data_IF_007849149804
#
_entry.id   IF_007849149804
#
_cell.length_a   1.000
_cell.length_b   1.000
_cell.length_c   1.000
_cell.angle_alpha   90.00
_cell.angle_beta   90.00
_cell.angle_gamma   90.00
#
_symmetry.space_group_name_H-M   'P 1'
#
loop_
_entity.id
_entity.type
_entity.pdbx_description
1 polymer ?
#
# COMPACT_ATOMS: atom_id res chain seq x y z
N UNK A 1 -9.73 -2.57 23.02
CA UNK A 1 -8.03 -2.06 23.38
C UNK A 1 -6.87 -3.18 23.09
N UNK A 2 -6.25 -3.19 22.01
CA UNK A 2 -4.93 -4.45 21.86
C UNK A 2 -3.82 -4.02 23.42
N UNK A 3 -3.77 -5.10 24.09
CA UNK A 3 -2.34 -4.19 25.11
C UNK A 3 -1.23 -4.70 24.37
N UNK A 4 -0.55 -3.77 24.67
CA UNK A 4 0.74 -3.95 23.52
C UNK A 4 1.45 -4.40 24.92
N UNK A 5 1.82 -5.80 24.75
CA UNK A 5 3.15 -6.64 25.42
C UNK A 5 4.26 -6.06 25.08
N UNK A 6 4.86 -5.10 25.73
CA UNK A 6 5.94 -5.16 26.10
C UNK A 6 6.99 -5.88 25.23
N UNK A 7 7.75 -5.10 24.31
CA UNK A 7 8.90 -5.78 23.42
C UNK A 7 9.53 -6.65 24.68
N UNK A 8 9.80 -8.31 24.89
CA UNK A 8 11.07 -8.89 25.62
C UNK A 8 12.02 -8.65 24.79
N UNK A 9 13.00 -8.05 24.81
CA UNK A 9 14.58 -8.38 24.15
C UNK A 9 14.61 -9.92 24.55
N UNK A 10 15.19 -10.55 23.21
CA UNK A 10 15.24 -12.06 23.67
C UNK A 10 16.47 -12.08 24.14
N UNK A 11 16.79 -11.92 25.43
CA UNK A 11 18.47 -12.19 25.93
C UNK A 11 18.30 -13.67 26.24
N UNK A 12 19.80 -14.17 26.11
CA UNK A 12 20.70 -15.14 26.02
C UNK A 12 20.13 -15.73 27.74
N UNK A 13 19.91 -17.08 27.85
CA UNK A 13 19.46 -17.99 29.08
C UNK A 13 20.38 -17.97 30.27
N UNK A 14 21.73 -17.23 29.85
CA UNK A 14 23.25 -17.31 31.01
C UNK A 14 22.91 -16.25 31.84
N UNK A 15 21.83 -15.24 31.64
CA UNK A 15 22.08 -14.20 32.38
C UNK A 15 20.20 -13.77 32.80
N UNK A 16 20.30 -14.60 33.90
CA UNK A 16 18.94 -14.15 34.42
C UNK A 16 19.14 -13.47 35.60
N UNK A 17 19.52 -11.94 35.41
CA UNK A 17 19.49 -11.39 35.87
C UNK A 17 18.13 -10.65 36.66
N UNK A 18 17.78 -11.32 37.73
CA UNK A 18 16.35 -11.14 38.52
C UNK A 18 16.03 -9.51 39.14
N UNK A 19 16.16 -8.69 38.01
CA UNK A 19 16.35 -7.19 38.02
C UNK A 19 14.23 -7.67 37.99
N UNK A 20 13.67 -7.25 38.85
CA UNK A 20 12.46 -7.65 38.76
C UNK A 20 11.29 -7.04 38.48
N UNK A 21 10.96 -7.47 37.65
CA UNK A 21 9.43 -6.05 37.00
C UNK A 21 9.30 -5.28 38.19
N UNK A 22 9.41 -4.18 38.64
CA UNK A 22 9.09 -3.28 39.20
C UNK A 22 7.96 -2.80 38.37
N UNK A 23 6.56 -3.32 39.10
CA UNK A 23 5.39 -2.59 38.58
C UNK A 23 5.53 -1.50 39.42
N UNK A 24 5.53 0.17 38.65
CA UNK A 24 4.92 0.84 39.40
C UNK A 24 3.80 0.97 39.53
N UNK A 25 3.78 1.54 40.72
CA UNK A 25 2.56 2.01 41.78
C UNK A 25 1.66 3.16 40.47
N UNK A 26 0.77 2.27 39.93
CA UNK A 26 -0.17 3.02 39.01
C UNK A 26 -0.84 4.24 39.75
N UNK A 27 -1.36 3.81 40.89
CA UNK A 27 -2.09 4.70 41.50
C UNK A 27 -1.12 6.32 41.49
N UNK A 28 0.05 5.55 42.48
CA UNK A 28 0.99 6.89 43.03
C UNK A 28 1.27 7.81 41.52
N UNK A 29 1.50 7.10 40.19
CA UNK A 29 2.21 8.20 39.47
C UNK A 29 0.85 8.40 38.18
N UNK A 30 -0.37 8.38 38.25
CA UNK A 30 -1.40 8.71 38.04
C UNK A 30 -2.02 9.94 38.87
N UNK A 31 -1.65 9.63 40.38
CA UNK A 31 -1.63 10.74 41.12
C UNK A 31 -0.73 12.28 41.03
N UNK A 32 0.80 11.65 40.88
CA UNK A 32 1.13 12.86 40.30
C UNK A 32 0.56 13.56 39.07
N UNK A 33 0.48 13.00 38.23
CA UNK A 33 0.04 13.61 36.93
C UNK A 33 -1.00 14.25 36.81
N UNK A 34 -2.11 13.92 37.33
CA UNK A 34 -3.34 14.12 38.02
C UNK A 34 -3.00 15.98 38.64
N UNK A 35 -2.03 16.20 39.68
CA UNK A 35 -1.75 17.31 39.88
C UNK A 35 -0.89 18.33 39.60
N UNK A 36 -0.36 17.36 38.54
CA UNK A 36 0.61 17.92 37.49
C UNK A 36 -0.39 19.11 36.62
N UNK A 37 -0.87 18.02 36.28
CA UNK A 37 -1.96 18.70 35.14
C UNK A 37 -2.87 19.70 35.80
N UNK A 38 -3.21 19.44 37.06
CA UNK A 38 -4.20 20.67 37.62
C UNK A 38 -3.71 22.08 37.59
N UNK A 39 -2.43 21.73 38.04
CA UNK A 39 -1.30 23.25 38.71
C UNK A 39 -1.28 23.70 37.34
N UNK A 40 -0.86 22.85 35.96
CA UNK A 40 -0.78 23.85 34.64
C UNK A 40 -1.84 24.29 34.49
N UNK A 41 -3.06 23.69 34.36
CA UNK A 41 -4.55 24.28 34.01
C UNK A 41 -4.80 25.19 35.08
N UNK A 42 -4.45 25.40 36.10
CA UNK A 42 -4.82 26.52 37.30
C UNK A 42 -4.04 27.99 36.30
N UNK A 43 -2.66 28.13 36.48
CA UNK A 43 -1.86 28.84 35.77
C UNK A 43 -1.98 29.07 34.67
N UNK A 44 -2.58 28.16 33.61
CA UNK A 44 -2.48 28.79 31.92
C UNK A 44 -4.01 28.88 31.83
N UNK A 45 -4.89 28.49 32.41
CA UNK A 45 -6.05 28.88 31.94
C UNK A 45 -6.91 29.55 30.93
N UNK A 46 -6.55 30.91 31.29
CA UNK A 46 -6.80 32.27 30.66
C UNK A 46 -6.36 32.28 29.25
N UNK A 47 -5.15 31.57 28.91
CA UNK A 47 -4.38 31.72 27.97
C UNK A 47 -4.86 30.57 26.82
N UNK A 48 -5.10 29.31 27.71
CA UNK A 48 -5.65 28.65 26.65
C UNK A 48 -7.50 28.46 26.07
N UNK A 49 -7.78 28.93 27.23
CA UNK A 49 -9.08 29.12 26.80
C UNK A 49 -8.98 30.59 25.36
N UNK A 50 -8.62 31.01 25.42
CA UNK A 50 -8.21 32.60 24.44
C UNK A 50 -7.60 31.65 23.02
N UNK A 51 -6.49 30.57 22.93
CA UNK A 51 -5.84 30.26 21.92
C UNK A 51 -6.68 28.86 21.68
N UNK A 52 -6.39 27.91 22.38
CA UNK A 52 -6.78 26.53 22.50
C UNK A 52 -7.72 26.10 23.14
N UNK A 53 -8.76 26.33 23.17
CA UNK A 53 -9.89 25.89 24.10
C UNK A 53 -10.13 24.24 24.13
N UNK A 54 -9.68 23.43 23.08
CA UNK A 54 -9.97 22.31 23.18
C UNK A 54 -9.12 21.88 23.67
N UNK A 55 -8.24 22.23 24.13
CA UNK A 55 -7.09 21.36 24.89
C UNK A 55 -6.93 21.66 26.46
N UNK A 56 -7.81 22.54 26.53
CA UNK A 56 -7.76 22.72 28.27
C UNK A 56 -9.48 21.89 28.01
N UNK A 57 -10.48 21.61 27.47
CA UNK A 57 -11.43 21.09 27.70
C UNK A 57 -11.36 19.52 27.57
N UNK A 58 -10.59 19.26 26.57
CA UNK A 58 -9.39 17.67 26.70
C UNK A 58 -8.99 17.41 27.63
N UNK A 59 -7.76 18.10 28.26
CA UNK A 59 -7.44 17.47 29.86
C UNK A 59 -7.82 17.92 31.04
N UNK A 60 -9.74 18.50 30.90
CA UNK A 60 -10.43 18.27 31.82
C UNK A 60 -11.10 16.82 31.46
N UNK A 61 -11.34 16.65 30.57
CA UNK A 61 -11.82 15.50 30.23
C UNK A 61 -13.39 15.65 30.00
N UNK A 62 -13.93 16.86 29.60
CA UNK A 62 -15.22 17.57 29.03
C UNK A 62 -15.29 17.66 27.59
N UNK A 63 -16.13 17.60 26.69
CA UNK A 63 -17.11 18.44 25.69
C UNK A 63 -16.39 19.78 24.88
N UNK A 64 -15.77 20.20 23.99
CA UNK A 64 -15.84 21.67 23.77
C UNK A 64 -17.21 22.39 24.33
N UNK A 65 -17.22 23.34 24.50
CA UNK A 65 -18.67 24.24 24.45
C UNK A 65 -18.93 24.64 23.24
N UNK A 66 -20.51 24.53 22.52
CA UNK A 66 -20.82 25.14 21.35
C UNK A 66 -19.89 26.84 21.22
N UNK A 67 -19.83 27.43 22.02
CA UNK A 67 -19.29 29.25 21.97
C UNK A 67 -18.13 28.68 21.44
N UNK A 68 -17.00 27.82 21.92
CA UNK A 68 -15.46 27.81 21.19
C UNK A 68 -15.94 26.26 19.96
N UNK A 69 -16.48 26.14 19.28
CA UNK A 69 -16.72 24.84 18.12
C UNK A 69 -17.14 26.04 16.88
N UNK A 70 -16.27 25.39 15.68
CA UNK A 70 -16.86 26.37 14.64
C UNK A 70 -18.00 25.92 14.12
N UNK A 71 -18.81 27.10 13.35
CA UNK A 71 -20.25 26.93 13.13
C UNK A 71 -19.82 25.38 11.60
N UNK A 72 -21.01 25.25 11.68
CA UNK A 72 -20.66 24.37 10.41
C UNK A 72 -20.84 25.56 9.09
N UNK A 73 -20.07 25.16 8.02
CA UNK A 73 -19.75 25.64 6.87
C UNK A 73 -21.09 25.60 6.08
N UNK A 74 -21.54 24.26 6.18
CA UNK A 74 -23.26 23.82 5.32
C UNK A 74 -24.25 24.14 6.13
N UNK A 75 -24.38 24.91 5.50
CA UNK A 75 -26.14 25.36 5.93
C UNK A 75 -26.89 24.35 5.54
N UNK A 76 -27.35 23.74 6.96
CA UNK A 76 -28.09 22.32 6.79
C UNK A 76 -29.20 22.86 6.78
N UNK A 77 -30.03 23.64 5.47
CA UNK A 77 -31.25 23.93 5.48
C UNK A 77 -32.19 22.40 5.56
N UNK A 78 -33.45 22.70 5.80
CA UNK A 78 -33.92 21.28 6.09
C UNK A 78 -34.54 20.45 4.19
N UNK A 79 -34.35 19.28 4.43
CA UNK A 79 -34.44 18.27 3.27
C UNK A 79 -35.32 18.97 2.00
N UNK A 80 -36.61 19.43 2.38
CA UNK A 80 -37.51 19.97 2.20
C UNK A 80 -37.18 21.52 1.33
N UNK A 81 -36.16 22.38 1.65
CA UNK A 81 -35.36 23.39 1.09
C UNK A 81 -34.70 22.97 0.35
N UNK A 82 -34.39 22.09 -0.33
CA UNK A 82 -33.46 21.75 -1.44
C UNK A 82 -34.40 21.59 -2.78
N UNK A 83 -34.14 22.70 -3.19
CA UNK A 83 -35.15 22.79 -4.74
C UNK A 83 -33.56 22.53 -5.31
N UNK A 84 -33.42 20.72 -6.36
CA UNK A 84 -32.29 20.66 -7.17
C UNK A 84 -32.34 21.83 -8.34
N UNK A 85 -31.20 22.37 -8.84
CA UNK A 85 -30.83 23.31 -9.43
C UNK A 85 -31.15 23.34 -11.22
N UNK A 86 -31.59 22.12 -11.42
CA UNK A 86 -32.06 21.37 -12.33
C UNK A 86 -34.02 22.40 -12.94
N UNK A 87 -34.44 22.41 -11.70
CA UNK A 87 -36.18 22.67 -11.18
C UNK A 87 -35.70 23.69 -11.39
N UNK A 88 -34.87 24.54 -11.38
CA UNK A 88 -34.64 26.06 -11.43
C UNK A 88 -34.48 26.89 -13.00
N UNK A 89 -34.23 25.52 -13.90
CA UNK A 89 -33.85 26.12 -15.14
C UNK A 89 -35.12 26.08 -16.18
N UNK A 90 -35.28 26.92 -17.20
CA UNK A 90 -36.25 26.53 -18.02
C UNK A 90 -36.34 25.51 -18.71
N UNK A 91 -37.21 24.84 -19.78
CA UNK A 91 -37.23 23.66 -20.12
C UNK A 91 -36.09 24.08 -20.93
N UNK A 92 -36.08 25.06 -21.72
CA UNK A 92 -35.11 24.79 -23.47
C UNK A 92 -33.17 24.53 -22.47
N UNK A 93 -33.31 25.65 -21.42
CA UNK A 93 -31.83 25.21 -21.27
C UNK A 93 -31.79 23.87 -20.00
N UNK A 94 -32.68 23.14 -19.99
CA UNK A 94 -32.28 22.25 -19.62
C UNK A 94 -31.99 21.17 -20.69
N UNK A 95 -32.71 21.44 -21.44
CA UNK A 95 -32.39 20.38 -22.80
C UNK A 95 -31.15 20.53 -23.73
N UNK A 96 -30.68 21.97 -23.58
CA UNK A 96 -29.55 22.26 -24.12
C UNK A 96 -28.53 21.57 -22.83
N UNK A 97 -28.33 21.80 -21.62
CA UNK A 97 -27.53 20.87 -20.79
C UNK A 97 -27.70 19.44 -20.75
N UNK A 98 -28.70 19.30 -21.16
CA UNK A 98 -28.68 17.53 -21.35
C UNK A 98 -27.83 17.03 -22.78
N UNK A 99 -28.18 17.47 -23.62
CA UNK A 99 -27.35 17.86 -25.31
C UNK A 99 -25.85 17.78 -24.78
N UNK A 100 -25.51 18.89 -24.23
CA UNK A 100 -23.74 18.99 -23.55
C UNK A 100 -23.19 17.81 -23.48
N UNK A 101 -24.08 17.34 -21.58
CA UNK A 101 -23.42 16.78 -21.42
C UNK A 101 -23.59 14.88 -22.04
N UNK A 102 -24.36 14.86 -22.97
CA UNK A 102 -24.71 13.59 -23.98
C UNK A 102 -22.72 13.89 -24.76
N UNK A 103 -22.89 14.74 -25.58
CA UNK A 103 -21.77 15.17 -26.45
C UNK A 103 -20.67 14.73 -25.34
N UNK A 104 -20.44 15.12 -24.22
CA UNK A 104 -19.24 15.02 -23.17
C UNK A 104 -19.16 13.11 -23.22
N UNK A 105 -20.72 12.97 -22.96
CA UNK A 105 -20.01 11.66 -22.49
C UNK A 105 -19.43 10.73 -23.62
N UNK A 106 -20.16 11.01 -24.85
CA UNK A 106 -19.95 10.56 -26.31
C UNK A 106 -18.14 10.18 -26.95
N UNK A 107 -18.00 11.85 -26.27
CA UNK A 107 -16.17 12.06 -26.77
C UNK A 107 -15.51 11.20 -25.33
N UNK A 108 -15.90 11.40 -24.70
CA UNK A 108 -15.30 10.32 -23.28
C UNK A 108 -15.02 8.85 -23.53
N UNK A 109 -16.56 8.62 -23.74
CA UNK A 109 -16.22 7.21 -24.55
C UNK A 109 -15.76 6.47 -25.55
N UNK A 110 -15.59 7.60 -26.88
CA UNK A 110 -14.78 7.47 -27.80
C UNK A 110 -13.52 7.54 -27.53
N UNK A 111 -12.78 8.29 -25.89
CA UNK A 111 -11.45 8.52 -26.06
C UNK A 111 -10.89 7.28 -25.38
N UNK A 112 -12.02 7.00 -23.95
CA UNK A 112 -11.39 5.25 -23.75
C UNK A 112 -11.28 4.07 -24.83
N UNK A 113 -12.40 4.22 -26.06
CA UNK A 113 -12.39 2.92 -27.21
C UNK A 113 -11.13 3.37 -27.65
N UNK A 114 -10.46 4.42 -28.00
CA UNK A 114 -9.27 4.72 -28.61
C UNK A 114 -7.71 3.97 -27.70
N UNK A 115 -8.25 4.57 -26.80
CA UNK A 115 -6.84 4.54 -25.57
C UNK A 115 -7.31 2.67 -25.40
N UNK A 116 -7.97 2.25 -25.23
CA UNK A 116 -7.63 0.56 -25.54
C UNK A 116 -7.34 -0.06 -26.55
N UNK A 117 -7.85 0.57 -27.63
CA UNK A 117 -7.23 0.35 -29.05
C UNK A 117 -5.56 0.29 -28.81
N UNK A 118 -4.92 1.07 -28.85
CA UNK A 118 -3.43 2.06 -28.97
C UNK A 118 -2.90 0.88 -27.42
N UNK A 119 -3.50 0.48 -26.67
CA UNK A 119 -2.93 -0.43 -25.22
C UNK A 119 -3.01 -2.02 -25.80
N UNK A 120 -4.03 -2.61 -26.53
CA UNK A 120 -3.93 -3.28 -26.86
C UNK A 120 -2.70 -4.03 -28.26
N UNK A 121 -2.69 -2.81 -29.00
CA UNK A 121 -1.72 -2.98 -30.41
C UNK A 121 0.03 -2.70 -29.90
N UNK A 122 -0.02 -1.75 -28.58
CA UNK A 122 1.29 -1.95 -27.85
C UNK A 122 1.70 -3.16 -27.14
N UNK A 123 0.90 -4.09 -26.31
CA UNK A 123 0.70 -5.31 -26.07
C UNK A 123 1.02 -6.41 -26.63
N UNK A 124 0.68 -6.18 -27.80
CA UNK A 124 1.25 -7.25 -28.98
C UNK A 124 2.16 -7.09 -29.64
N UNK A 125 2.68 -5.58 -29.88
CA UNK A 125 4.06 -5.85 -30.26
C UNK A 125 4.94 -5.71 -29.30
N UNK A 126 4.74 -5.79 -27.69
CA UNK A 126 5.78 -6.37 -26.70
C UNK A 126 5.43 -7.74 -26.95
N UNK A 127 4.27 -8.74 -26.92
CA UNK A 127 4.31 -10.16 -27.13
C UNK A 127 5.06 -10.57 -28.47
N UNK A 128 5.18 -9.93 -29.21
CA UNK A 128 5.83 -10.40 -30.45
C UNK A 128 7.00 -10.04 -30.90
N UNK A 129 7.62 -9.02 -29.80
CA UNK A 129 9.40 -8.75 -29.47
C UNK A 129 9.59 -9.97 -28.39
N UNK A 130 8.90 -10.14 -27.42
CA UNK A 130 9.47 -11.18 -26.33
C UNK A 130 9.03 -12.60 -27.09
N UNK A 131 8.65 -13.11 -27.71
CA UNK A 131 7.99 -14.07 -28.35
C UNK A 131 9.39 -14.41 -29.16
N UNK A 132 10.18 -13.03 -30.00
CA UNK A 132 11.14 -13.02 -30.97
C UNK A 132 12.51 -13.51 -30.24
N UNK A 133 12.38 -12.75 -28.98
CA UNK A 133 13.55 -12.61 -28.08
C UNK A 133 13.97 -14.12 -27.60
N UNK A 134 13.06 -14.79 -26.90
CA UNK A 134 12.61 -16.24 -26.46
C UNK A 134 13.24 -17.03 -27.55
N UNK A 135 13.03 -17.45 -28.37
CA UNK A 135 13.31 -18.03 -29.57
C UNK A 135 14.75 -17.81 -30.08
N UNK A 136 15.29 -16.21 -29.91
CA UNK A 136 16.79 -16.39 -30.23
C UNK A 136 17.51 -17.11 -29.02
N UNK A 137 17.14 -16.61 -27.92
CA UNK A 137 17.33 -17.55 -26.37
C UNK A 137 17.58 -18.45 -26.35
N UNK A 138 16.79 -19.38 -27.13
CA UNK A 138 16.60 -20.60 -26.93
C UNK A 138 17.48 -21.43 -28.14
N UNK A 139 17.99 -20.65 -29.14
CA UNK A 139 18.96 -21.38 -29.44
C UNK A 139 20.69 -21.01 -29.29
N UNK A 140 20.45 -20.24 -28.34
CA UNK A 140 21.71 -19.64 -27.70
C UNK A 140 22.23 -20.56 -26.28
N UNK A 141 22.17 -21.32 -26.40
CA UNK A 141 22.83 -22.21 -25.15
C UNK A 141 24.11 -21.62 -24.38
N UNK A 142 24.37 -21.85 -23.35
CA UNK A 142 25.51 -21.64 -22.54
C UNK A 142 25.99 -23.43 -22.91
N UNK A 143 27.33 -23.54 -23.26
CA UNK A 143 27.70 -24.94 -23.24
C UNK A 143 28.94 -24.19 -22.30
N UNK A 144 28.32 -25.63 -21.35
CA UNK A 144 29.59 -26.09 -20.19
C UNK A 144 30.87 -26.59 -20.87
N UNK A 145 31.85 -26.01 -21.06
CA UNK A 145 32.86 -26.24 -21.20
C UNK A 145 33.66 -27.22 -20.66
N UNK A 146 33.39 -27.84 -19.46
CA UNK A 146 33.84 -28.82 -18.72
C UNK A 146 32.74 -29.80 -18.93
N UNK A 147 31.47 -29.89 -19.40
CA UNK A 147 30.80 -31.18 -19.92
C UNK A 147 30.94 -31.10 -21.31
N UNK A 148 31.94 -31.60 -21.88
CA UNK A 148 31.35 -32.67 -23.19
C UNK A 148 30.51 -33.11 -23.61
N UNK A 149 29.69 -32.53 -24.56
CA UNK A 149 28.49 -32.80 -24.72
C UNK A 149 28.12 -34.41 -25.21
N UNK A 150 27.21 -34.69 -26.03
CA UNK A 150 26.56 -35.85 -26.73
C UNK A 150 28.32 -36.07 -27.48
N UNK A 151 29.60 -35.10 -27.86
CA UNK A 151 30.90 -35.62 -28.25
C UNK A 151 31.48 -36.27 -27.41
N UNK A 152 31.54 -37.96 -27.45
CA UNK A 152 32.83 -38.78 -26.84
C UNK A 152 34.03 -38.82 -27.42
N UNK A 153 35.11 -38.93 -27.35
CA UNK A 153 36.55 -38.57 -27.59
C UNK A 153 36.56 -40.08 -28.42
N UNK A 154 36.79 -40.29 -29.51
CA UNK A 154 37.46 -41.24 -31.11
C UNK A 154 38.18 -41.80 -30.30
N UNK A 155 38.87 -41.78 -29.34
CA UNK A 155 40.22 -42.50 -28.46
C UNK A 155 39.48 -42.83 -27.01
N UNK A 156 38.17 -42.56 -26.55
CA UNK A 156 37.52 -43.34 -25.40
C UNK A 156 37.46 -44.48 -25.37
N UNK A 157 37.62 -44.85 -24.66
CA UNK A 157 37.80 -47.06 -24.40
C UNK A 157 36.05 -47.34 -24.76
N UNK A 158 35.27 -46.32 -24.01
CA UNK A 158 33.93 -46.89 -24.85
C UNK A 158 33.44 -46.35 -26.41
N UNK A 159 34.15 -45.43 -26.60
CA UNK A 159 34.08 -45.54 -28.31
C UNK A 159 34.68 -46.46 -29.14
N UNK A 160 35.88 -46.65 -28.56
CA UNK A 160 36.46 -48.35 -29.28
C UNK A 160 35.73 -48.97 -29.48
N UNK A 161 35.37 -49.30 -28.08
CA UNK A 161 34.40 -51.18 -27.81
C UNK A 161 33.37 -50.86 -28.64
N UNK A 162 32.53 -50.19 -28.68
CA UNK A 162 31.06 -49.61 -29.79
C UNK A 162 31.37 -49.96 -31.35
N UNK A 163 32.90 -49.58 -31.46
CA UNK A 163 32.94 -49.37 -33.12
C UNK A 163 33.95 -50.83 -33.20
N UNK A 164 34.94 -50.67 -32.54
CA UNK A 164 35.74 -52.04 -32.82
C UNK A 164 34.99 -53.29 -31.49
N UNK A 165 34.16 -54.26 -32.45
CA UNK A 165 33.26 -55.54 -32.27
C UNK A 165 34.46 -56.45 -32.49
N UNK A 166 35.28 -56.57 -31.66
CA UNK A 166 36.57 -57.53 -31.50
C UNK A 166 37.05 -57.78 -30.49
N UNK A 167 36.66 -58.72 -29.67
CA UNK A 167 37.13 -58.98 -28.46
C UNK A 167 38.56 -59.37 -28.52
N UNK A 168 39.70 -58.42 -27.53
CA UNK A 168 40.88 -59.56 -27.41
C UNK A 168 40.63 -60.75 -26.76
N UNK A 169 40.72 -62.01 -27.28
CA UNK A 169 41.44 -63.12 -26.97
C UNK A 169 42.68 -63.01 -25.65
N UNK A 170 42.54 -63.21 -24.66
CA UNK A 170 43.69 -63.59 -23.61
C UNK A 170 43.77 -64.91 -23.98
N UNK A 171 44.99 -65.83 -24.47
CA UNK A 171 45.75 -66.16 -24.11
C UNK A 171 46.39 -66.64 -23.21
#
# INVERSE_FOLDING_TARGET
>A
MKKHKSDQSKKSSSRKRQFGRTNPNHRYFMGLLKTETEEYLKDNKEKLLREKPEIYYQMINRKLPKKYQEKPKVQTTPVNAFVPPQSKLSKEELDIQMKKEAEERRIKEEAVREKQRIDKLEEERIERNRAAALKERSLIYWTNPHDQGNYRSIHSEEYQRKVNKKTPFYY
#
